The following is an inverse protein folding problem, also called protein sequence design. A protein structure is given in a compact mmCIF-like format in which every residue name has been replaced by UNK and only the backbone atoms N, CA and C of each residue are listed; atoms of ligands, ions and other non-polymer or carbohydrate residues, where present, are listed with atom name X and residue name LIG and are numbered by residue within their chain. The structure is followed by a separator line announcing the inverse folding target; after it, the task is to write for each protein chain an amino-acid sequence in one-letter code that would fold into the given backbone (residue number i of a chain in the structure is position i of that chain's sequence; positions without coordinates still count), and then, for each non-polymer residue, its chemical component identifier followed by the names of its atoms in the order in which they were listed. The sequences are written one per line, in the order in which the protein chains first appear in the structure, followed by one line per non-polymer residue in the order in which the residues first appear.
data_IF_363752245558
#
_entry.id   IF_363752245558
#
_cell.length_a   1.000
_cell.length_b   1.000
_cell.length_c   1.000
_cell.angle_alpha   90.00
_cell.angle_beta   90.00
_cell.angle_gamma   90.00
#
_symmetry.space_group_name_H-M   'P 1'
#
loop_
_entity.id
_entity.type
_entity.pdbx_description
1 polymer ?
#
# COMPACT_ATOMS: atom_id res chain seq x y z
N UNK A 1 -11.27 -14.72 -0.35
CA UNK A 1 -10.90 -13.65 -0.34
C UNK A 1 -9.29 -13.72 0.39
N UNK A 2 -8.30 -12.76 -0.61
CA UNK A 2 -7.08 -12.86 0.08
C UNK A 2 -7.01 -11.27 -0.24
N UNK A 3 -5.80 -10.96 0.38
CA UNK A 3 -5.24 -9.22 0.88
C UNK A 3 -3.69 -9.40 0.11
N UNK A 4 -3.94 -9.18 -0.97
CA UNK A 4 -2.36 -8.62 -1.69
C UNK A 4 -2.12 -7.10 -1.25
N UNK A 5 -1.03 -7.23 -0.98
CA UNK A 5 -0.29 -5.52 -0.45
C UNK A 5 1.19 -5.69 -1.57
N UNK A 6 0.90 -4.76 -2.63
CA UNK A 6 1.90 -3.75 -3.46
C UNK A 6 2.27 -2.45 -3.31
N UNK A 7 3.51 -2.53 -4.16
CA UNK A 7 3.95 -0.98 -3.99
C UNK A 7 4.22 -0.57 -5.33
N UNK A 8 3.78 0.85 -5.93
CA UNK A 8 3.82 1.28 -7.32
C UNK A 8 4.23 2.28 -7.12
N UNK A 9 4.83 2.79 -8.04
CA UNK A 9 5.96 4.62 -8.36
C UNK A 9 4.37 5.29 -8.63
N UNK A 10 4.53 6.00 -8.27
CA UNK A 10 3.32 7.21 -8.63
C UNK A 10 4.39 8.71 -8.61
N UNK A 11 4.26 8.89 -10.34
CA UNK A 11 5.36 10.02 -10.34
C UNK A 11 4.69 11.13 -9.85
N UNK A 12 5.56 12.40 -9.73
CA UNK A 12 5.04 13.51 -9.40
C UNK A 12 6.15 14.32 -10.47
N UNK A 13 5.14 15.68 -10.73
CA UNK A 13 5.35 16.66 -11.51
C UNK A 13 6.47 18.19 -11.39
N UNK A 14 6.78 17.54 -9.71
CA UNK A 14 6.71 18.70 -8.55
C UNK A 14 6.89 18.35 -7.62
N UNK A 15 8.13 19.33 -7.04
CA UNK A 15 8.87 18.64 -5.52
C UNK A 15 7.60 19.10 -4.81
N UNK A 16 6.62 18.12 -4.35
CA UNK A 16 6.08 18.10 -3.25
C UNK A 16 6.97 17.63 -1.90
N UNK A 17 6.40 17.51 -0.89
CA UNK A 17 6.81 16.91 0.41
C UNK A 17 7.26 15.09 0.18
N UNK A 18 7.96 14.57 0.59
CA UNK A 18 8.25 13.29 0.34
C UNK A 18 8.24 12.69 -1.37
N UNK A 19 7.89 13.63 -2.24
CA UNK A 19 8.54 13.20 -3.62
C UNK A 19 9.96 13.36 -3.74
N UNK A 20 10.45 12.21 -3.98
CA UNK A 20 11.72 11.81 -3.89
C UNK A 20 12.58 11.05 -5.51
N UNK A 21 13.63 11.36 -5.61
CA UNK A 21 14.18 10.47 -6.57
C UNK A 21 13.86 8.75 -6.37
N UNK A 22 13.53 8.09 -7.71
CA UNK A 22 13.05 6.93 -7.40
C UNK A 22 14.34 5.99 -7.73
N UNK A 23 14.48 4.82 -7.49
CA UNK A 23 15.00 3.58 -8.07
C UNK A 23 15.09 3.70 -9.43
N UNK A 24 13.82 4.06 -10.14
CA UNK A 24 13.90 3.60 -11.90
C UNK A 24 14.11 4.90 -12.31
N UNK A 25 14.94 5.89 -11.51
CA UNK A 25 15.66 7.03 -11.82
C UNK A 25 14.02 8.08 -12.65
N UNK A 26 13.35 7.93 -11.86
CA UNK A 26 11.95 8.85 -12.28
C UNK A 26 11.99 9.78 -10.68
N UNK A 27 10.78 10.61 -10.71
CA UNK A 27 10.37 10.79 -9.27
C UNK A 27 9.34 11.17 -8.78
N UNK A 28 9.05 10.82 -7.84
CA UNK A 28 7.96 10.69 -6.91
C UNK A 28 7.44 9.57 -5.68
N UNK A 29 6.61 9.08 -5.64
CA UNK A 29 6.07 8.34 -4.56
C UNK A 29 6.40 6.55 -4.54
N UNK A 30 6.51 6.41 -3.71
CA UNK A 30 6.33 4.89 -3.84
C UNK A 30 5.43 4.43 -2.75
N UNK A 31 3.96 4.36 -2.92
CA UNK A 31 3.17 3.97 -2.06
C UNK A 31 3.12 2.34 -1.72
N UNK A 32 2.94 1.98 -0.93
CA UNK A 32 2.07 0.72 -0.46
C UNK A 32 0.59 0.56 -0.63
N UNK A 33 0.19 -0.68 -1.70
CA UNK A 33 -1.36 0.02 -1.43
C UNK A 33 -1.84 -1.75 -0.75
N UNK A 34 -3.05 -1.90 -0.19
CA UNK A 34 -3.68 -3.10 0.35
C UNK A 34 -4.63 -3.41 -0.52
N UNK A 35 -4.75 -4.48 -1.48
CA UNK A 35 -6.09 -4.72 -2.57
C UNK A 35 -6.62 -6.04 -1.46
N UNK A 36 -8.15 -5.83 -1.60
CA UNK A 36 -8.67 -7.26 -1.36
C UNK A 36 -9.43 -7.53 -2.77
N UNK A 37 -8.96 -9.36 -3.35
CA UNK A 37 -9.17 -10.21 -4.24
C UNK A 37 -10.88 -10.76 -3.49
N UNK A 38 -11.45 -10.63 -4.49
CA UNK A 38 -12.98 -10.69 -4.12
C UNK A 38 -13.40 -12.20 -4.90
N UNK A 39 -11.94 -12.66 -5.90
CA UNK A 39 -12.07 -13.89 -6.13
C UNK A 39 -12.21 -13.79 -8.03
N UNK A 40 -12.58 -15.04 -8.61
CA UNK A 40 -12.94 -14.40 -10.04
C UNK A 40 -14.02 -13.15 -10.70
N UNK A 41 -14.91 -13.85 -9.88
CA UNK A 41 -16.18 -13.06 -10.31
C UNK A 41 -15.96 -11.17 -9.61
N UNK A 42 -14.66 -11.08 -8.68
CA UNK A 42 -15.12 -9.59 -8.26
C UNK A 42 -13.59 -8.69 -8.59
N UNK A 43 -14.09 -7.54 -8.68
CA UNK A 43 -12.56 -6.94 -9.03
C UNK A 43 -11.81 -6.46 -7.87
N UNK A 44 -10.42 -6.51 -7.60
CA UNK A 44 -9.63 -6.24 -6.39
C UNK A 44 -10.66 -4.57 -5.68
N UNK A 45 -10.54 -4.49 -4.50
CA UNK A 45 -10.53 -3.22 -4.27
C UNK A 45 -9.89 -2.87 -3.04
N UNK A 46 -9.42 -1.18 -3.06
CA UNK A 46 -8.28 -1.07 -2.47
C UNK A 46 -8.35 -0.58 -1.07
N UNK A 47 -7.77 -1.50 0.35
CA UNK A 47 -8.66 -1.11 1.37
C UNK A 47 -8.16 -0.51 2.22
N UNK A 48 -6.86 -0.10 2.20
CA UNK A 48 -6.05 0.79 2.54
C UNK A 48 -4.69 0.96 1.57
N UNK A 49 -4.11 2.70 1.98
CA UNK A 49 -2.94 2.88 1.36
C UNK A 49 -1.58 3.58 2.21
N UNK A 50 -0.61 3.02 2.12
CA UNK A 50 0.20 3.60 2.61
C UNK A 50 1.16 4.72 1.59
N UNK A 51 0.74 5.90 1.73
CA UNK A 51 1.89 7.24 0.81
C UNK A 51 3.37 6.63 1.85
N UNK A 52 4.53 7.01 0.94
CA UNK A 52 5.93 6.64 1.36
C UNK A 52 6.77 7.79 0.13
N UNK A 53 7.42 8.04 0.78
CA UNK A 53 9.03 8.28 0.16
C UNK A 53 9.29 7.66 -1.30
N UNK A 54 9.30 8.37 -2.64
CA UNK A 54 9.98 7.66 -3.91
C UNK A 54 11.47 6.62 -3.84
N UNK A 55 12.08 6.82 -2.67
CA UNK A 55 13.28 6.34 -2.28
C UNK A 55 12.81 5.02 -1.37
N UNK A 56 11.71 5.17 -0.78
CA UNK A 56 11.72 3.71 0.16
C UNK A 56 11.61 2.17 -0.33
N UNK A 57 12.27 1.57 0.69
CA UNK A 57 12.24 0.27 0.04
C UNK A 57 10.98 -0.67 0.02
N UNK A 58 11.30 -1.74 -1.32
CA UNK A 58 9.82 -2.14 -1.56
C UNK A 58 9.47 -3.14 -0.63
N UNK A 59 10.43 -3.75 0.19
CA UNK A 59 10.01 -4.67 1.34
C UNK A 59 10.20 -4.25 2.74
N UNK A 60 10.14 -3.04 3.23
CA UNK A 60 10.45 -2.49 4.64
C UNK A 60 9.41 -2.98 5.27
N UNK A 61 10.07 -4.03 6.37
CA UNK A 61 8.73 -4.62 7.20
C UNK A 61 7.88 -4.03 7.91
N UNK A 62 8.39 -2.51 8.95
CA UNK A 62 7.34 -1.78 8.97
C UNK A 62 6.26 -1.27 7.96
N UNK A 63 6.28 -0.73 7.36
CA UNK A 63 5.48 -0.23 5.87
C UNK A 63 4.62 -1.27 5.96
N UNK A 64 4.55 -3.15 5.42
CA UNK A 64 3.74 -4.00 5.42
C UNK A 64 2.97 -4.13 6.95
N UNK A 65 3.67 -4.20 7.82
CA UNK A 65 2.95 -4.17 9.10
C UNK A 65 2.20 -3.32 9.18
N UNK A 66 2.52 -2.00 9.29
CA UNK A 66 1.83 -0.80 9.12
C UNK A 66 0.57 -0.89 8.41
N UNK A 67 0.28 -1.45 6.56
CA UNK A 67 -0.28 -1.71 5.89
C UNK A 67 -1.54 -2.31 6.05
N UNK A 68 -0.85 -3.62 6.32
CA UNK A 68 -1.77 -4.69 6.87
C UNK A 68 -2.53 -4.36 8.26
N UNK A 69 -2.06 -3.80 9.04
CA UNK A 69 -2.82 -2.89 10.09
C UNK A 69 -4.03 -1.97 9.87
N UNK A 70 -3.96 -1.44 8.61
CA UNK A 70 -4.79 -0.32 8.26
C UNK A 70 -5.47 -1.30 7.34
N UNK A 71 -5.57 -2.58 6.55
CA UNK A 71 -6.43 -3.31 5.87
C UNK A 71 -6.98 -3.94 6.47
N UNK A 72 -6.82 -4.45 8.47
CA UNK A 72 -7.66 -5.60 9.10
C UNK A 72 -8.44 -4.25 9.64
N UNK A 73 -8.07 -3.35 9.84
CA UNK A 73 -8.75 -2.12 10.58
C UNK A 73 -10.12 -1.82 9.82
N UNK A 74 -10.38 -1.89 7.96
CA UNK A 74 -11.57 -1.88 7.30
C UNK A 74 -12.53 -3.29 7.89
N UNK A 75 -12.31 -4.01 8.27
CA UNK A 75 -13.47 -5.53 9.16
C UNK A 75 -13.89 -4.52 10.21
N UNK A 76 -15.55 -5.34 10.89
CA UNK A 76 -15.57 -4.47 11.73
C UNK A 76 -14.83 -5.72 13.07
N UNK A 77 -14.64 -5.19 14.20
CA UNK A 77 -13.65 -5.48 15.26
C UNK A 77 -14.82 -6.58 15.28
N UNK A 78 -15.94 -7.52 15.90
CA UNK A 78 -16.02 -8.97 16.11
C UNK A 78 -16.03 -9.94 14.76
N UNK A 79 -15.52 -9.60 13.69
CA UNK A 79 -14.94 -10.14 12.13
C UNK A 79 -13.85 -10.50 12.26
N UNK A 80 -12.86 -10.03 13.18
CA UNK A 80 -11.06 -9.87 13.03
C UNK A 80 -11.18 -11.07 14.17
N UNK A 81 -10.62 -12.17 13.35
CA UNK A 81 -10.04 -13.39 14.44
C UNK A 81 -8.65 -13.59 14.31
N UNK A 82 -7.93 -13.62 15.65
CA UNK A 82 -6.97 -13.56 15.96
C UNK A 82 -6.12 -12.38 16.45
N UNK A 83 -6.91 -11.56 17.37
CA UNK A 83 -6.18 -9.82 17.92
C UNK A 83 -6.59 -10.63 19.73
#
# INVERSE_FOLDING_TARGET
MIVDIDGVLALAHSEKQDATATWKKTFGHHPLVAFVDHGQAGSGEPVAALLRPGNAGSNTASDHITTTQLAMAQLPKHLRRGL
#
